data_IF_956341680701
#
_entry.id   IF_956341680701
#
_cell.length_a   1.000
_cell.length_b   1.000
_cell.length_c   1.000
_cell.angle_alpha   90.00
_cell.angle_beta   90.00
_cell.angle_gamma   90.00
#
_symmetry.space_group_name_H-M   'P 1'
#
loop_
_entity.id
_entity.type
_entity.pdbx_description
1 polymer ?
#
# COMPACT_ATOMS: atom_id res chain seq x y z
N UNK A 1 -19.98 -20.55 -11.89
CA UNK A 1 -20.16 -19.43 -11.45
C UNK A 1 -18.54 -18.68 -11.74
N UNK A 2 -18.69 -17.49 -12.82
CA UNK A 2 -17.68 -17.09 -12.75
C UNK A 2 -17.68 -15.96 -11.46
N UNK A 3 -16.23 -16.32 -10.83
CA UNK A 3 -15.53 -15.23 -9.96
C UNK A 3 -15.68 -13.89 -10.48
N UNK A 4 -16.25 -12.99 -10.17
CA UNK A 4 -15.99 -11.63 -10.08
C UNK A 4 -14.36 -10.84 -9.69
N UNK A 5 -14.11 -10.81 -10.82
CA UNK A 5 -12.89 -10.52 -10.95
C UNK A 5 -12.20 -8.98 -10.08
N UNK A 6 -11.73 -9.14 -9.06
CA UNK A 6 -11.53 -7.96 -7.98
C UNK A 6 -10.43 -6.78 -9.28
N UNK A 7 -11.38 -5.24 -9.11
CA UNK A 7 -11.29 -3.91 -10.02
C UNK A 7 -11.11 -3.03 -9.21
N UNK A 8 -11.04 -3.23 -7.95
CA UNK A 8 -10.54 -1.69 -7.45
C UNK A 8 -9.47 -0.73 -7.90
N UNK A 9 -8.72 -1.47 -8.27
CA UNK A 9 -7.64 -0.56 -8.45
C UNK A 9 -8.02 0.42 -9.85
N UNK A 10 -8.93 0.48 -10.81
CA UNK A 10 -8.93 0.62 -11.67
C UNK A 10 -9.71 2.40 -11.39
N UNK A 11 -10.28 2.63 -10.42
CA UNK A 11 -10.90 3.62 -10.00
C UNK A 11 -9.20 4.00 -9.47
N UNK A 12 -8.48 3.78 -8.47
CA UNK A 12 -7.03 4.37 -8.13
C UNK A 12 -6.01 4.59 -9.29
N UNK A 13 -6.17 3.75 -10.43
CA UNK A 13 -5.21 3.99 -11.44
C UNK A 13 -5.83 5.24 -12.35
N UNK A 14 -6.85 6.11 -12.11
CA UNK A 14 -7.65 6.95 -12.55
C UNK A 14 -6.72 8.33 -12.42
N UNK A 15 -6.46 9.45 -13.19
CA UNK A 15 -6.62 10.86 -13.17
C UNK A 15 -7.62 11.88 -12.10
N UNK A 16 -8.46 11.07 -12.12
CA UNK A 16 -9.56 11.51 -10.85
C UNK A 16 -9.35 10.95 -9.41
N UNK A 17 -8.66 9.81 -9.20
CA UNK A 17 -7.85 9.25 -8.25
C UNK A 17 -6.56 10.03 -7.83
N UNK A 18 -5.83 10.34 -8.61
CA UNK A 18 -4.42 11.10 -8.86
C UNK A 18 -4.39 12.76 -8.25
N UNK A 19 -5.70 13.09 -8.97
CA UNK A 19 -6.27 15.11 -8.47
C UNK A 19 -6.20 14.58 -6.85
N UNK A 20 -6.26 13.95 -6.21
CA UNK A 20 -6.46 13.69 -4.79
C UNK A 20 -4.93 13.99 -4.38
N UNK A 21 -3.67 13.76 -4.67
CA UNK A 21 -2.18 13.66 -4.86
C UNK A 21 -1.62 15.06 -4.89
N UNK A 22 -2.67 16.11 -5.68
CA UNK A 22 -2.46 17.02 -6.25
C UNK A 22 -1.86 18.36 -5.33
N UNK A 23 -0.84 18.79 -5.81
CA UNK A 23 -0.25 20.29 -5.04
C UNK A 23 0.81 19.30 -3.68
N UNK A 24 0.87 21.16 -2.89
CA UNK A 24 2.05 21.04 -1.89
C UNK A 24 1.38 19.34 -0.92
N UNK A 25 0.54 19.56 -0.56
CA UNK A 25 0.15 18.64 0.54
C UNK A 25 -0.48 17.14 0.18
N UNK A 26 -0.88 17.36 -1.29
CA UNK A 26 -0.89 15.94 -1.99
C UNK A 26 0.29 14.95 -2.37
N UNK A 27 1.66 15.75 -2.27
CA UNK A 27 3.10 15.73 -2.28
C UNK A 27 3.54 15.11 -1.19
N UNK A 28 3.51 15.78 -0.40
CA UNK A 28 3.39 15.24 1.53
C UNK A 28 3.32 14.17 1.63
N UNK A 29 2.37 13.57 0.97
CA UNK A 29 1.35 12.40 1.45
C UNK A 29 2.24 11.24 1.08
N UNK A 30 2.23 11.67 -0.38
CA UNK A 30 3.08 10.60 -1.42
C UNK A 30 4.78 10.61 -0.64
N UNK A 31 5.56 11.19 -0.41
CA UNK A 31 6.60 11.32 0.34
C UNK A 31 6.41 10.70 1.68
N UNK A 32 5.55 10.83 2.84
CA UNK A 32 5.51 9.83 3.76
C UNK A 32 5.37 8.35 3.31
N UNK A 33 4.55 8.67 2.71
CA UNK A 33 4.22 6.68 2.08
C UNK A 33 5.55 5.96 1.49
N UNK A 34 6.20 6.97 0.67
CA UNK A 34 7.73 6.85 0.10
C UNK A 34 8.71 6.26 1.02
N UNK A 35 8.94 7.51 1.78
CA UNK A 35 9.83 6.98 3.12
C UNK A 35 9.63 6.03 4.33
N UNK A 36 8.26 5.57 4.25
CA UNK A 36 7.83 4.56 4.82
C UNK A 36 8.07 3.05 4.42
N UNK A 37 7.56 3.04 3.58
CA UNK A 37 7.62 1.74 2.17
C UNK A 37 9.45 1.78 1.75
N UNK A 38 10.76 2.43 1.70
CA UNK A 38 11.83 2.39 1.44
C UNK A 38 12.42 2.04 2.67
N UNK A 39 12.10 2.41 4.48
CA UNK A 39 12.58 2.11 5.42
C UNK A 39 12.24 0.11 5.62
N UNK A 40 10.72 0.25 5.22
CA UNK A 40 10.63 -1.06 5.50
C UNK A 40 11.17 -2.04 4.56
N UNK A 41 11.39 -1.57 3.62
CA UNK A 41 11.88 -2.12 2.49
C UNK A 41 13.77 -2.19 2.61
N UNK A 42 14.61 -1.75 3.66
CA UNK A 42 15.44 -1.37 3.60
C UNK A 42 16.24 -2.70 3.92
N UNK A 43 16.08 -3.90 4.64
CA UNK A 43 16.79 -4.87 4.84
C UNK A 43 17.19 -5.84 3.24
N UNK A 44 16.69 -5.64 2.44
CA UNK A 44 16.48 -6.25 0.78
C UNK A 44 16.86 -4.96 0.23
N UNK A 45 17.99 -4.36 0.05
CA UNK A 45 18.03 -3.38 -1.12
C UNK A 45 18.37 -4.27 -2.56
N UNK A 46 18.02 -4.00 -3.80
CA UNK A 46 18.11 -4.06 -4.84
C UNK A 46 16.39 -5.36 -4.98
N UNK A 47 15.94 -5.70 -4.43
CA UNK A 47 14.70 -6.87 -4.41
C UNK A 47 14.19 -6.85 -5.68
N UNK A 48 13.74 -8.00 -6.15
CA UNK A 48 12.31 -7.80 -6.84
C UNK A 48 11.47 -7.33 -6.57
N UNK A 49 10.26 -6.67 -6.31
CA UNK A 49 9.12 -6.25 -5.96
C UNK A 49 7.97 -6.06 -6.59
N UNK A 50 6.76 -7.13 -6.67
CA UNK A 50 5.64 -6.90 -7.08
C UNK A 50 4.68 -5.88 -6.25
N UNK A 51 4.45 -4.91 -7.05
CA UNK A 51 2.92 -4.06 -6.62
C UNK A 51 1.86 -4.60 -7.25
N UNK A 52 0.96 -5.18 -6.43
CA UNK A 52 -0.35 -5.92 -6.65
C UNK A 52 -0.80 -4.52 -6.68
N UNK A 53 -1.77 -4.29 -7.73
CA UNK A 53 -3.19 -3.37 -7.73
C UNK A 53 -2.11 -1.73 -8.38
N UNK A 54 -1.05 -1.85 -7.83
CA UNK A 54 0.02 -0.56 -8.37
C UNK A 54 -0.22 0.90 -9.35
N UNK A 55 -1.17 0.22 -10.19
CA UNK A 55 -1.18 1.28 -11.43
C UNK A 55 -1.42 2.84 -11.41
N UNK A 56 -1.96 2.72 -9.49
CA UNK A 56 -1.53 4.58 -9.23
C UNK A 56 -0.79 4.96 -9.36
N UNK A 57 1.07 4.38 -9.56
CA UNK A 57 2.07 4.87 -9.63
C UNK A 57 2.53 5.65 -7.97
N UNK A 58 1.87 5.31 -7.50
CA UNK A 58 2.33 6.43 -6.45
C UNK A 58 3.94 5.73 -5.48
N UNK A 59 4.06 4.56 -5.41
CA UNK A 59 5.30 4.22 -5.39
C UNK A 59 6.63 3.19 -6.33
N UNK A 60 6.09 3.52 -7.43
CA UNK A 60 6.83 3.04 -8.32
C UNK A 60 8.00 3.78 -8.53
N UNK A 61 8.15 4.94 -8.49
CA UNK A 61 9.02 5.58 -9.10
C UNK A 61 10.12 5.72 -8.10
N UNK A 62 9.55 6.05 -6.67
CA UNK A 62 10.50 6.09 -5.49
C UNK A 62 11.09 4.79 -5.27
N UNK A 63 10.86 3.47 -5.76
CA UNK A 63 11.28 2.09 -5.78
C UNK A 63 12.67 2.30 -6.25
N UNK A 64 11.91 2.49 -7.91
CA UNK A 64 13.03 2.34 -8.86
C UNK A 64 14.23 3.39 -8.66
N UNK A 65 13.79 4.14 -8.16
CA UNK A 65 14.69 5.45 -7.74
C UNK A 65 15.97 4.80 -6.52
N UNK A 66 15.16 3.96 -5.84
CA UNK A 66 15.54 3.17 -4.64
C UNK A 66 16.35 2.27 -5.42
N UNK A 67 16.78 1.27 -6.28
CA UNK A 67 17.37 0.31 -7.69
C UNK A 67 16.09 -0.74 -7.24
N UNK A 68 15.08 -1.03 -6.78
CA UNK A 68 14.19 -1.98 -6.64
C UNK A 68 13.89 -2.77 -8.43
N UNK A 69 14.13 -3.65 -8.60
CA UNK A 69 12.98 -4.23 -9.71
C UNK A 69 11.69 -4.04 -9.52
N UNK A 70 10.88 -3.52 -10.16
CA UNK A 70 9.86 -3.49 -10.20
C UNK A 70 9.08 -4.07 -11.23
N UNK A 71 7.72 -5.07 -10.65
CA UNK A 71 6.52 -5.20 -11.53
C UNK A 71 5.63 -5.21 -11.11
N UNK A 72 4.71 -4.17 -11.80
CA UNK A 72 2.80 -3.76 -11.53
C UNK A 72 2.48 -4.73 -11.89
N UNK A 73 1.02 -4.92 -10.84
CA UNK A 73 0.04 -5.57 -11.53
C UNK A 73 -1.31 -4.93 -11.49
N UNK A 74 -1.71 -4.72 -12.40
CA UNK A 74 -3.35 -4.40 -12.62
C UNK A 74 -4.61 -5.46 -13.19
N UNK A 75 -5.72 -4.84 -12.75
CA UNK A 75 -6.38 -6.03 -13.40
C UNK A 75 -6.97 -5.73 -14.62
N UNK A 76 -6.23 -4.90 -15.06
CA UNK A 76 -6.52 -4.62 -16.59
C UNK A 76 -5.83 -3.83 -17.21
N UNK A 77 -5.34 -3.69 -18.48
CA UNK A 77 -4.27 -2.93 -19.29
C UNK A 77 -4.46 -1.63 -19.20
N UNK A 78 -5.94 -0.72 -18.81
CA UNK A 78 -5.56 0.99 -18.73
C UNK A 78 -5.72 1.21 -17.56
N UNK A 79 -5.40 0.12 -16.07
CA UNK A 79 -4.21 0.54 -14.88
C UNK A 79 -2.83 0.78 -15.24
N UNK A 80 -2.17 0.50 -16.24
CA UNK A 80 -1.05 1.14 -16.80
C UNK A 80 -0.23 2.54 -17.33
N UNK A 81 -1.22 2.83 -17.27
CA UNK A 81 -1.47 4.41 -17.88
C UNK A 81 -0.60 5.55 -17.08
N UNK A 82 -1.12 5.03 -15.70
CA UNK A 82 -0.23 6.17 -14.74
C UNK A 82 1.22 5.49 -14.55
N UNK A 83 1.71 4.54 -15.14
CA UNK A 83 3.12 4.13 -14.75
C UNK A 83 3.96 3.58 -16.06
N UNK A 84 3.66 4.22 -17.01
CA UNK A 84 3.82 3.92 -18.40
C UNK A 84 5.16 4.41 -18.61
N UNK A 85 5.48 5.70 -17.89
CA UNK A 85 6.83 6.77 -17.57
C UNK A 85 8.00 5.12 -17.17
N UNK A 86 7.73 4.30 -16.36
CA UNK A 86 8.59 3.60 -15.80
C UNK A 86 8.18 2.03 -16.46
N UNK A 87 7.58 1.70 -16.89
CA UNK A 87 7.42 0.52 -18.17
C UNK A 87 7.16 0.57 -19.26
N UNK A 88 7.19 2.00 -20.09
CA UNK A 88 7.29 1.48 -21.39
C UNK A 88 8.76 2.15 -21.42
N UNK A 89 10.04 1.39 -21.82
CA UNK A 89 11.11 1.04 -22.49
C UNK A 89 11.81 1.74 -20.95
N UNK A 90 11.34 1.55 -19.53
CA UNK A 90 11.87 1.44 -18.29
C UNK A 90 12.09 0.90 -17.71
N UNK A 91 12.56 0.77 -16.35
CA UNK A 91 13.04 -0.36 -15.64
C UNK A 91 11.83 -1.07 -15.14
N UNK A 92 10.97 -0.62 -15.18
CA UNK A 92 9.86 -1.56 -14.54
C UNK A 92 9.18 -2.35 -15.57
N UNK A 93 7.85 -3.18 -15.01
CA UNK A 93 7.35 -4.01 -15.73
C UNK A 93 5.98 -3.84 -15.30
N UNK A 94 5.12 -3.96 -16.13
CA UNK A 94 3.59 -4.23 -16.22
C UNK A 94 2.57 -5.23 -16.64
N UNK A 95 1.74 -6.03 -15.68
CA UNK A 95 1.43 -7.36 -16.28
C UNK A 95 -0.07 -6.76 -15.98
N UNK A 96 -1.35 -6.99 -16.71
CA UNK A 96 -2.54 -7.45 -16.28
C UNK A 96 -3.04 -8.73 -16.10
N UNK A 97 -3.73 -9.12 -14.97
CA UNK A 97 -3.79 -10.29 -14.75
C UNK A 97 -5.13 -9.99 -13.35
N UNK A 98 -5.16 -11.37 -12.79
CA UNK A 98 -6.32 -11.26 -11.68
C UNK A 98 -5.78 -10.71 -10.30
N UNK A 99 -6.18 -9.82 -9.99
CA UNK A 99 -5.38 -9.45 -8.57
C UNK A 99 -5.31 -10.40 -7.07
N UNK A 100 -6.39 -11.45 -7.11
CA UNK A 100 -6.51 -12.12 -6.03
C UNK A 100 -5.62 -13.89 -6.54
N UNK A 101 -5.19 -13.52 -7.93
CA UNK A 101 -4.76 -14.78 -7.65
C UNK A 101 -3.47 -14.17 -9.49
N UNK A 102 -2.51 -13.26 -9.17
CA UNK A 102 -1.74 -12.96 -10.23
C UNK A 102 -0.84 -13.54 -11.38
N UNK A 103 -0.59 -14.14 -12.02
CA UNK A 103 -0.07 -14.71 -13.68
C UNK A 103 1.23 -15.14 -13.02
N UNK A 104 1.38 -15.10 -12.02
CA UNK A 104 3.19 -15.44 -11.61
C UNK A 104 3.48 -16.87 -10.43
N UNK A 105 4.54 -17.87 -10.96
CA UNK A 105 4.50 -19.14 -10.04
C UNK A 105 4.71 -18.11 -8.45
N UNK A 106 4.68 -19.29 -7.80
CA UNK A 106 4.84 -19.10 -6.18
C UNK A 106 6.33 -18.74 -5.87
N UNK A 107 6.35 -17.83 -4.66
CA UNK A 107 7.62 -17.26 -4.48
C UNK A 107 8.64 -16.55 -5.92
N UNK A 108 7.83 -16.12 -6.81
CA UNK A 108 8.59 -15.13 -7.87
C UNK A 108 9.34 -14.05 -7.74
N UNK A 109 8.95 -13.27 -6.36
CA UNK A 109 9.31 -12.19 -6.11
C UNK A 109 9.51 -12.32 -4.48
N UNK A 110 10.66 -10.91 -4.45
CA UNK A 110 10.98 -11.21 -3.26
C UNK A 110 10.43 -10.22 -2.35
N UNK A 111 9.60 -9.34 -2.43
CA UNK A 111 8.95 -8.46 -1.97
C UNK A 111 7.25 -8.41 -2.78
N UNK A 112 5.89 -8.72 -2.18
CA UNK A 112 4.93 -8.23 -2.46
C UNK A 112 4.45 -6.98 -2.35
N UNK A 113 4.33 -6.38 -2.79
CA UNK A 113 3.63 -4.58 -2.43
C UNK A 113 1.98 -4.60 -2.50
N UNK A 114 1.13 -4.28 -2.05
CA UNK A 114 -0.27 -3.53 -2.37
C UNK A 114 -0.28 -2.17 -1.76
N UNK A 115 -1.26 -1.45 -2.05
CA UNK A 115 -1.06 -0.11 -1.78
C UNK A 115 -3.01 0.20 -1.84
N UNK A 116 -3.83 0.57 -1.19
CA UNK A 116 -4.99 1.25 -1.52
C UNK A 116 -5.80 0.12 -1.87
N UNK A 117 -5.87 -0.93 -2.14
CA UNK A 117 -6.46 -2.14 -2.74
C UNK A 117 -7.10 -3.07 -1.75
N UNK A 118 -6.64 -3.50 -0.68
CA UNK A 118 -7.16 -3.95 0.88
C UNK A 118 -8.23 -3.42 1.40
N UNK A 119 -8.42 -1.82 1.14
CA UNK A 119 -10.28 -1.58 2.09
C UNK A 119 -11.05 -1.75 0.68
N UNK A 120 -10.83 -1.71 -0.28
CA UNK A 120 -11.91 -1.81 -1.12
C UNK A 120 -11.97 -3.48 -1.97
N UNK A 121 -11.20 -4.00 -1.80
CA UNK A 121 -11.45 -5.55 -2.01
C UNK A 121 -12.66 -6.34 -1.42
N UNK A 122 -13.02 -6.89 -1.87
CA UNK A 122 -14.23 -7.68 -0.97
C UNK A 122 -14.11 -9.00 -0.91
N UNK A 123 -12.64 -9.89 -1.10
CA UNK A 123 -12.24 -10.90 -1.04
C UNK A 123 -11.26 -10.24 -0.41
N UNK A 124 -10.68 -9.63 0.31
CA UNK A 124 -9.36 -9.27 0.76
C UNK A 124 -8.73 -10.19 1.56
N UNK A 125 -9.18 -11.56 2.09
CA UNK A 125 -8.63 -12.30 2.63
C UNK A 125 -7.61 -13.45 1.26
N UNK A 126 -8.36 -13.65 -0.06
CA UNK A 126 -7.59 -14.02 -0.81
C UNK A 126 -6.99 -13.17 -1.44
N UNK A 127 -6.46 -11.81 -1.54
CA UNK A 127 -5.96 -11.13 -1.72
C UNK A 127 -4.17 -11.49 -0.97
N UNK A 128 -4.59 -11.13 0.48
CA UNK A 128 -3.61 -11.57 1.10
C UNK A 128 -2.91 -12.88 0.85
N UNK A 129 -3.73 -13.85 0.57
CA UNK A 129 -3.13 -14.87 0.23
C UNK A 129 -2.33 -15.09 -0.87
N UNK A 130 -2.84 -14.39 -1.89
CA UNK A 130 -1.94 -14.40 -3.03
C UNK A 130 -0.82 -13.33 -2.75
N UNK A 131 -0.58 -12.71 -2.15
CA UNK A 131 0.77 -11.62 -1.69
C UNK A 131 1.55 -12.23 -1.15
N UNK A 132 0.88 -13.12 -0.39
CA UNK A 132 1.69 -14.27 0.58
C UNK A 132 1.89 -15.40 -0.42
N UNK A 133 1.61 -15.68 -1.35
CA UNK A 133 1.95 -16.86 -2.24
C UNK A 133 3.18 -16.09 -2.98
N UNK A 134 3.18 -15.29 -3.45
CA UNK A 134 4.10 -14.36 -4.32
C UNK A 134 5.40 -14.18 -3.85
N UNK A 135 5.27 -13.83 -2.30
CA UNK A 135 6.39 -13.06 -2.00
C UNK A 135 6.99 -14.55 -1.06
N UNK A 136 8.74 -13.87 -1.19
CA UNK A 136 9.98 -14.93 -1.08
C UNK A 136 10.39 -14.19 0.60
N UNK A 137 10.49 -13.33 1.17
CA UNK A 137 10.70 -12.38 2.26
C UNK A 137 10.00 -11.61 2.69
N UNK A 138 9.27 -10.88 2.50
CA UNK A 138 7.93 -9.71 2.76
C UNK A 138 7.06 -9.33 1.89
N UNK A 139 5.55 -9.49 2.65
CA UNK A 139 5.16 -8.67 2.07
C UNK A 139 4.51 -7.59 2.85
N UNK A 140 4.16 -6.28 2.18
CA UNK A 140 4.07 -4.94 2.67
C UNK A 140 2.47 -4.35 1.83
N UNK A 141 1.61 -4.04 3.15
CA UNK A 141 0.38 -3.57 2.77
C UNK A 141 -0.01 -2.07 3.73
N UNK A 142 -0.69 -1.42 2.58
CA UNK A 142 -1.38 -0.70 3.78
C UNK A 142 -2.51 -0.68 3.95
N UNK A 143 -3.42 -0.36 5.11
CA UNK A 143 -5.15 -0.14 5.41
C UNK A 143 -5.29 0.65 6.42
N UNK A 144 -6.79 1.30 6.27
CA UNK A 144 -6.81 2.11 7.35
C UNK A 144 -7.04 1.52 8.42
N UNK A 145 -6.69 1.75 9.38
CA UNK A 145 -6.82 1.31 11.09
C UNK A 145 -8.32 1.70 12.03
N UNK A 146 -8.82 0.84 12.67
CA UNK A 146 -10.41 1.33 13.95
C UNK A 146 -9.36 1.62 14.85
N UNK A 147 -8.25 2.19 14.79
CA UNK A 147 -7.46 2.71 16.45
C UNK A 147 -7.00 3.88 16.03
N UNK A 148 -7.69 4.80 15.28
CA UNK A 148 -7.50 6.01 14.66
C UNK A 148 -8.42 7.11 15.06
N UNK A 149 -7.35 8.05 14.85
CA UNK A 149 -8.64 9.11 15.31
C UNK A 149 -9.32 9.37 13.93
N UNK A 150 -8.89 9.32 12.56
CA UNK A 150 -9.69 9.16 11.28
C UNK A 150 -10.88 8.22 11.97
N UNK A 151 -10.59 6.89 12.19
CA UNK A 151 -11.85 6.05 12.16
C UNK A 151 -13.09 6.99 12.74
N UNK A 152 -13.13 7.70 13.76
CA UNK A 152 -13.97 8.67 14.53
C UNK A 152 -14.84 9.67 13.31
N UNK A 153 -13.62 10.10 12.68
CA UNK A 153 -14.17 11.30 11.43
C UNK A 153 -15.27 10.71 10.55
N UNK A 154 -14.40 9.34 9.99
CA UNK A 154 -15.08 8.62 8.87
C UNK A 154 -16.09 7.60 9.11
N UNK A 155 -16.58 7.48 11.01
CA UNK A 155 -17.99 7.45 11.09
C UNK A 155 -18.78 8.69 10.80
N UNK A 156 -18.03 9.65 11.52
CA UNK A 156 -19.48 10.96 11.50
C UNK A 156 -19.87 11.06 9.45
N UNK A 157 -18.73 11.04 8.92
CA UNK A 157 -18.72 11.45 7.28
C UNK A 157 -19.98 10.41 6.64
N UNK A 158 -19.82 9.44 6.79
CA UNK A 158 -20.43 8.18 6.61
C UNK A 158 -22.19 8.32 7.04
N UNK A 159 -22.61 8.86 8.10
CA UNK A 159 -23.81 9.55 8.81
C UNK A 159 -24.38 10.09 7.80
N UNK A 160 -23.08 11.03 7.34
CA UNK A 160 -24.06 12.30 6.07
C UNK A 160 -23.91 12.21 4.92
N UNK A 161 -23.27 11.00 4.54
CA UNK A 161 -23.01 10.49 3.10
C UNK A 161 -24.31 9.12 2.56
N UNK A 162 -24.90 8.75 3.52
CA UNK A 162 -26.07 8.02 3.63
C UNK A 162 -27.19 8.12 2.81
N UNK A 163 -27.10 9.47 1.67
CA UNK A 163 -27.81 9.68 0.83
C UNK A 163 -27.10 9.80 -0.38
N UNK A 164 -25.94 9.56 -0.53
CA UNK A 164 -25.24 9.13 -2.10
C UNK A 164 -24.58 8.22 -2.31
N UNK A 165 -24.99 7.12 -3.44
CA UNK A 165 -24.60 6.30 -3.79
C UNK A 165 -23.49 6.01 -4.72
N UNK A 166 -22.28 5.80 -3.65
CA UNK A 166 -21.36 5.33 -3.49
C UNK A 166 -21.47 3.49 -3.75
N UNK A 167 -21.02 2.49 -4.26
CA UNK A 167 -21.47 0.99 -4.13
C UNK A 167 -20.51 0.62 -3.98
N UNK A 168 -19.03 1.12 -3.61
CA UNK A 168 -17.70 0.21 -3.19
C UNK A 168 -17.96 0.22 -1.87
N UNK A 169 -17.73 -1.18 -1.54
CA UNK A 169 -17.07 -1.57 -0.49
C UNK A 169 -16.27 -0.87 -0.06
N UNK A 170 -15.92 -0.11 1.36
CA UNK A 170 -14.55 0.63 1.89
C UNK A 170 -14.54 -0.18 3.53
N UNK A 171 -13.58 -0.38 3.41
CA UNK A 171 -13.23 -1.61 5.12
C UNK A 171 -12.42 -0.99 6.29
N UNK A 172 -12.47 -0.28 7.03
CA UNK A 172 -11.73 -0.06 8.11
C UNK A 172 -11.60 -1.73 9.08
N UNK A 173 -10.14 -1.84 8.91
CA UNK A 173 -9.87 -3.14 10.30
C UNK A 173 -9.15 -2.89 11.34
N UNK A 174 -9.43 -3.97 12.12
CA UNK A 174 -8.70 -4.09 13.45
C UNK A 174 -7.62 -4.43 13.02
N UNK A 175 -6.30 -4.35 13.50
CA UNK A 175 -5.06 -4.89 13.09
C UNK A 175 -4.52 -5.97 13.49
N UNK A 176 -5.17 -6.76 14.44
CA UNK A 176 -5.32 -8.46 14.30
C UNK A 176 -6.20 -9.23 13.43
N UNK A 177 -7.36 -8.41 12.46
CA UNK A 177 -7.70 -9.17 11.90
C UNK A 177 -6.69 -9.29 10.31
N UNK A 178 -5.88 -8.64 10.15
CA UNK A 178 -4.61 -8.18 8.96
C UNK A 178 -4.06 -8.88 9.85
N UNK A 179 -2.95 -8.95 10.84
CA UNK A 179 -2.39 -9.86 11.37
C UNK A 179 -2.49 -11.52 11.37
N UNK A 180 -3.96 -11.58 11.71
CA UNK A 180 -4.45 -13.39 11.67
C UNK A 180 -4.28 -13.81 10.32
N UNK A 181 -5.27 -12.76 9.37
CA UNK A 181 -4.76 -13.55 7.99
C UNK A 181 -3.29 -13.82 7.77
N UNK A 182 -2.72 -12.80 7.62
CA UNK A 182 -1.42 -13.13 7.69
C UNK A 182 -0.84 -14.35 8.60
N UNK A 183 -0.91 -14.42 9.35
CA UNK A 183 -0.61 -16.05 10.15
C UNK A 183 -1.14 -16.85 9.50
N UNK A 184 -1.80 -17.51 9.40
CA UNK A 184 -3.12 -18.12 8.66
C UNK A 184 -2.18 -18.61 7.30
N UNK A 185 -1.49 -17.88 6.69
CA UNK A 185 -0.51 -17.53 5.52
C UNK A 185 1.26 -18.29 5.55
N UNK A 186 1.18 -17.93 7.28
CA UNK A 186 2.56 -18.25 7.53
C UNK A 186 3.68 -17.19 7.55
N UNK A 187 3.06 -16.02 7.90
CA UNK A 187 3.67 -14.41 7.94
C UNK A 187 3.51 -13.84 9.21
N UNK A 188 4.23 -13.49 9.44
CA UNK A 188 4.04 -12.85 11.09
C UNK A 188 4.54 -11.32 10.94
N UNK A 189 4.07 -10.02 11.43
CA UNK A 189 4.13 -8.69 11.55
C UNK A 189 5.58 -8.50 11.91
N UNK A 190 6.80 -7.89 11.44
CA UNK A 190 7.92 -7.33 11.74
C UNK A 190 8.45 -5.85 11.57
N UNK A 191 7.59 -5.45 10.92
CA UNK A 191 7.19 -3.84 10.44
C UNK A 191 6.46 -2.90 10.71
N UNK A 192 5.95 -1.78 11.23
CA UNK A 192 4.77 -1.20 11.20
C UNK A 192 5.27 0.18 10.92
N UNK A 193 4.45 1.18 10.28
CA UNK A 193 4.60 2.50 10.18
C UNK A 193 3.48 3.63 9.98
N UNK A 194 2.98 3.53 11.23
CA UNK A 194 1.57 4.54 10.72
C UNK A 194 1.87 5.67 9.96
N UNK A 195 1.04 5.85 9.19
CA UNK A 195 1.63 7.23 8.45
C UNK A 195 1.02 8.82 9.28
N UNK A 196 -0.62 9.22 9.65
CA UNK A 196 -1.09 10.33 10.00
C UNK A 196 -1.70 10.07 11.06
N UNK A 197 -1.50 10.97 11.84
CA UNK A 197 -1.94 11.23 13.42
C UNK A 197 -3.67 11.71 12.46
N UNK A 198 -3.69 13.41 12.00
CA UNK A 198 -4.43 13.56 11.45
C UNK A 198 -5.83 12.87 10.15
N UNK A 199 -6.92 13.18 9.88
CA UNK A 199 -7.65 12.89 8.12
C UNK A 199 -7.07 13.55 7.73
N UNK A 200 -6.37 13.02 6.26
CA UNK A 200 -6.11 13.47 5.49
C UNK A 200 -7.10 14.88 4.59
N UNK A 201 -7.83 14.92 4.87
CA UNK A 201 -9.05 15.32 4.44
C UNK A 201 -8.64 16.88 5.50
N UNK A 202 -8.26 16.55 6.57
CA UNK A 202 -8.12 17.77 7.31
C UNK A 202 -6.70 18.73 7.28
N UNK A 203 -5.90 17.88 6.46
CA UNK A 203 -4.65 18.88 5.93
C UNK A 203 -5.34 19.22 4.28
N UNK A 204 -5.91 18.40 3.87
CA UNK A 204 -5.97 19.15 2.29
C UNK A 204 -6.82 20.53 2.76
N UNK A 205 -7.61 20.55 3.50
CA UNK A 205 -8.66 21.74 4.04
C UNK A 205 -7.71 22.86 4.29
N UNK A 206 -6.22 22.75 4.95
CA UNK A 206 -5.67 23.66 5.26
C UNK A 206 -4.62 24.34 4.09
N UNK A 207 -4.15 23.50 3.02
CA UNK A 207 -3.56 23.99 2.37
C UNK A 207 -2.21 23.65 2.13
N UNK A 208 -1.38 24.04 3.42
CA UNK A 208 -0.33 24.16 3.92
C UNK A 208 0.61 22.83 4.44
N UNK A 209 1.39 21.93 3.08
CA UNK A 209 2.54 20.81 3.34
C UNK A 209 3.18 20.92 4.93
N UNK A 210 3.50 22.59 5.07
CA UNK A 210 4.49 22.64 6.25
C UNK A 210 3.76 22.75 7.46
N UNK A 211 2.31 23.11 8.20
CA UNK A 211 1.29 23.00 8.95
C UNK A 211 1.06 21.50 9.34
N UNK A 212 1.09 20.73 7.90
CA UNK A 212 0.86 19.13 8.12
C UNK A 212 1.92 18.61 8.97
N UNK A 213 3.43 19.05 7.75
CA UNK A 213 4.64 18.38 8.69
C UNK A 213 4.93 19.16 10.16
N UNK A 214 4.15 19.99 10.39
CA UNK A 214 4.52 20.14 11.66
C UNK A 214 3.68 19.94 12.92
N UNK A 215 2.57 19.75 12.59
CA UNK A 215 1.45 18.73 13.49
C UNK A 215 1.69 17.44 13.54
N UNK A 216 2.32 16.38 12.02
CA UNK A 216 2.46 15.21 12.13
C UNK A 216 3.90 14.82 12.99
N UNK A 217 4.57 16.37 13.03
CA UNK A 217 5.76 16.07 13.60
C UNK A 217 5.86 16.04 15.11
N UNK A 218 4.58 16.40 15.50
CA UNK A 218 4.78 17.56 16.87
C UNK A 218 4.10 15.41 17.39
N UNK A 219 2.84 15.47 16.95
CA UNK A 219 2.15 13.95 16.88
C UNK A 219 3.16 12.75 16.97
N UNK A 220 4.11 12.49 16.44
CA UNK A 220 5.20 12.11 16.32
C UNK A 220 6.57 11.90 17.45
N UNK A 221 6.67 12.53 17.86
CA UNK A 221 7.38 13.06 19.08
C UNK A 221 6.79 12.49 20.79
N UNK A 222 5.63 12.72 20.39
CA UNK A 222 4.54 12.55 21.20
C UNK A 222 4.16 10.88 21.96
N UNK A 223 4.75 10.49 20.17
CA UNK A 223 4.33 9.11 20.13
C UNK A 223 3.03 8.49 19.65
N UNK A 224 1.86 9.98 19.67
CA UNK A 224 0.64 9.83 19.52
C UNK A 224 0.36 9.29 18.10
N UNK A 225 1.26 9.81 16.72
CA UNK A 225 1.43 9.17 15.50
C UNK A 225 1.10 7.56 15.39
N UNK A 226 2.19 7.04 16.10
CA UNK A 226 2.50 5.41 16.62
C UNK A 226 1.12 4.60 16.77
N UNK A 227 0.79 5.46 18.06
CA UNK A 227 -0.40 4.63 18.29
C UNK A 227 -2.08 4.96 17.68
N UNK A 228 -1.86 5.87 17.21
CA UNK A 228 -3.59 6.73 16.84
C UNK A 228 -3.13 6.48 14.84
N UNK A 229 -1.73 6.60 14.64
CA UNK A 229 -1.97 6.93 12.76
C UNK A 229 -2.58 6.08 12.19
N UNK A 230 -2.99 6.28 10.75
CA UNK A 230 -3.91 5.91 9.47
C UNK A 230 -3.20 6.75 8.35
N UNK A 231 -3.28 6.14 7.44
CA UNK A 231 -3.31 4.42 7.62
C UNK A 231 -2.11 4.01 8.23
N UNK A 232 -2.03 2.40 8.03
CA UNK A 232 -1.18 1.84 8.80
C UNK A 232 -0.41 1.46 7.72
N UNK A 233 0.92 1.40 7.33
CA UNK A 233 1.81 0.67 6.33
C UNK A 233 2.45 -0.83 7.59
N UNK A 234 1.92 -2.32 6.95
CA UNK A 234 2.84 -3.10 7.87
C UNK A 234 3.17 -3.70 6.90
N UNK A 235 4.43 -4.29 7.09
CA UNK A 235 5.27 -5.10 6.96
C UNK A 235 5.39 -6.90 7.48
N UNK A 236 5.25 -7.74 6.76
CA UNK A 236 5.11 -9.03 7.46
C UNK A 236 6.19 -10.02 7.09
N UNK A 237 6.37 -10.74 7.11
CA UNK A 237 7.81 -12.10 7.19
C UNK A 237 7.79 -13.45 7.23
N UNK A 238 7.71 -14.06 6.38
CA UNK A 238 7.73 -15.75 6.56
C UNK A 238 8.13 -16.05 8.28
N UNK A 239 6.89 -17.00 8.99
CA UNK A 239 7.39 -17.09 10.15
C UNK A 239 8.30 -18.64 10.79
N UNK A 240 9.64 -17.92 10.37
CA UNK A 240 10.86 -19.07 10.53
C UNK A 240 11.44 -18.59 10.58
N UNK A 241 12.07 -16.79 10.76
CA UNK A 241 12.86 -16.60 10.73
C UNK A 241 13.64 -15.70 9.30
N UNK A 242 14.39 -14.72 9.21
CA UNK A 242 15.28 -14.33 7.76
C UNK A 242 16.01 -14.99 7.60
N UNK A 243 15.69 -15.38 6.52
CA UNK A 243 17.10 -16.15 5.63
C UNK A 243 17.84 -15.22 5.68
N UNK A 244 19.31 -15.06 5.29
CA UNK A 244 20.18 -14.16 5.02
C UNK A 244 19.91 -13.84 3.42
N UNK A 245 20.07 -12.27 3.55
CA UNK A 245 19.42 -11.94 2.03
C UNK A 245 20.77 -12.08 0.94
N UNK A 246 20.43 -12.89 -0.37
CA UNK A 246 21.64 -12.82 -1.31
C UNK A 246 22.06 -11.90 -1.95
N UNK A 247 21.29 -10.90 -1.66
CA UNK A 247 21.94 -9.43 -2.20
C UNK A 247 22.83 -8.84 -1.93
N UNK A 248 23.37 -9.44 -0.49
CA UNK A 248 24.53 -8.47 0.02
C UNK A 248 25.57 -8.95 -0.45
N UNK A 249 25.72 -9.97 -1.25
CA UNK A 249 26.77 -10.92 -1.54
C UNK A 249 27.37 -10.44 -3.11
N UNK A 250 26.34 -9.62 -3.94
CA UNK A 250 26.91 -9.01 -5.32
C UNK A 250 27.12 -7.32 -5.51
N UNK A 251 27.84 -7.10 -4.16
CA UNK A 251 28.10 -5.84 -3.99
C UNK A 251 29.42 -5.48 -3.71
N UNK A 252 30.31 -6.58 -4.43
CA UNK A 252 31.82 -6.80 -3.83
C UNK A 252 32.59 -6.28 -5.05
#
# INVERSE_FOLDING_TARGET
>A
VATEREQADVETSSDAYARRFAGAVGAYFLEVQAEATLDLLRPWPGASVVDVGGGHGQVTGPLVDAGYSVTVVGSQPSCESRVKEWTEDGPATFTAGDLLCPPFPDRSFDVALSYRLLPHAGRWRDLVAGLARLARVAVVVDYPTTRSVNALAEWTFRLKKGVEGDTRPFRVFRDEEIETAFAEQGFTPTGRRPQFLLPMALHRATGSARLARAVEGAGGVLGLRRALGSPVILRTEPAGGRRPWPGLERGG
#
